data_IF_456456807047
#
_entry.id   IF_456456807047
#
_cell.length_a   1.000
_cell.length_b   1.000
_cell.length_c   1.000
_cell.angle_alpha   90.00
_cell.angle_beta   90.00
_cell.angle_gamma   90.00
#
_symmetry.space_group_name_H-M   'P 1'
#
loop_
_entity.id
_entity.type
_entity.pdbx_description
1 polymer ?
#
# COMPACT_ATOMS: atom_id res chain seq x y z
N UNK A 1 10.58 -3.46 -8.83
CA UNK A 1 9.59 -4.04 -10.03
C UNK A 1 9.71 -5.29 -10.55
N UNK A 2 11.32 -5.69 -10.75
CA UNK A 2 11.39 -6.37 -11.82
C UNK A 2 11.58 -8.23 -10.85
N UNK A 3 11.77 -7.70 -9.09
CA UNK A 3 11.63 -8.89 -8.23
C UNK A 3 10.12 -9.74 -8.22
N UNK A 4 9.20 -8.27 -8.00
CA UNK A 4 7.64 -8.60 -8.28
C UNK A 4 7.18 -9.53 -9.19
N UNK A 5 7.85 -8.81 -10.52
CA UNK A 5 7.59 -9.30 -12.07
C UNK A 5 7.59 -10.94 -12.26
N UNK A 6 8.87 -11.35 -11.82
CA UNK A 6 9.63 -12.70 -11.70
C UNK A 6 8.76 -13.34 -11.02
N UNK A 7 8.51 -12.97 -9.32
CA UNK A 7 7.85 -13.69 -8.46
C UNK A 7 6.35 -14.20 -8.94
N UNK A 8 5.10 -13.01 -9.54
CA UNK A 8 4.29 -13.23 -10.59
C UNK A 8 4.44 -14.07 -11.61
N UNK A 9 5.63 -13.79 -12.27
CA UNK A 9 5.57 -15.24 -13.50
C UNK A 9 5.53 -16.72 -13.43
N UNK A 10 6.80 -17.03 -12.26
CA UNK A 10 6.66 -18.07 -11.74
C UNK A 10 5.76 -18.53 -10.88
N UNK A 11 4.65 -18.03 -10.42
CA UNK A 11 3.59 -18.68 -10.21
C UNK A 11 2.70 -19.03 -11.08
N UNK A 12 2.84 -18.75 -12.49
CA UNK A 12 1.98 -19.22 -13.32
C UNK A 12 0.26 -18.91 -13.36
N UNK A 13 -0.11 -20.23 -13.59
CA UNK A 13 -1.71 -20.61 -13.23
C UNK A 13 -1.54 -19.98 -11.70
N UNK A 14 -1.22 -20.00 -10.21
CA UNK A 14 -1.24 -19.80 -9.41
C UNK A 14 -1.32 -18.18 -8.73
N UNK A 15 -1.37 -17.78 -10.06
CA UNK A 15 -1.29 -15.74 -9.52
C UNK A 15 -2.60 -15.27 -9.60
N UNK A 16 -3.90 -16.57 -9.95
CA UNK A 16 -5.09 -16.07 -10.07
C UNK A 16 -5.41 -16.28 -8.45
N UNK A 17 -5.04 -17.39 -8.14
CA UNK A 17 -5.50 -17.47 -6.57
C UNK A 17 -4.28 -16.60 -5.91
N UNK A 18 -3.47 -16.39 -5.65
CA UNK A 18 -2.75 -15.85 -4.98
C UNK A 18 -2.52 -14.29 -5.50
N UNK A 19 -2.87 -13.19 -3.65
CA UNK A 19 -2.73 -12.03 -3.90
C UNK A 19 -1.58 -11.23 -3.43
N UNK A 20 -0.18 -10.82 -3.89
CA UNK A 20 0.60 -10.42 -3.44
C UNK A 20 -0.03 -8.64 -2.52
N UNK A 21 1.08 -8.19 -1.57
CA UNK A 21 0.85 -6.91 -1.16
C UNK A 21 2.21 -6.70 -0.45
N UNK A 22 2.60 -5.43 -1.06
CA UNK A 22 4.29 -5.16 -0.17
C UNK A 22 4.17 -3.75 0.28
N UNK A 23 4.34 -3.96 1.75
CA UNK A 23 4.60 -2.75 3.05
C UNK A 23 5.90 -2.73 3.08
N UNK A 24 5.86 -1.40 3.56
CA UNK A 24 7.36 -1.62 4.40
C UNK A 24 6.91 -0.11 5.66
N UNK A 25 7.18 -0.41 6.92
CA UNK A 25 6.97 0.12 8.48
C UNK A 25 7.24 1.67 8.18
N UNK A 26 8.23 1.91 7.70
CA UNK A 26 9.01 3.27 7.32
C UNK A 26 8.33 3.90 5.60
N UNK A 27 8.32 4.51 5.36
CA UNK A 27 8.59 5.74 4.40
C UNK A 27 10.03 6.37 4.55
N UNK A 28 10.38 7.24 3.30
CA UNK A 28 11.18 8.35 3.63
C UNK A 28 11.05 9.66 3.93
N UNK A 29 12.17 10.30 4.85
CA UNK A 29 11.84 11.63 4.79
C UNK A 29 12.05 12.47 3.44
N UNK A 30 11.44 13.41 3.15
CA UNK A 30 11.55 14.42 1.91
C UNK A 30 12.95 15.37 1.61
N UNK A 31 13.60 15.75 3.15
CA UNK A 31 14.65 16.08 3.21
C UNK A 31 16.45 15.04 2.92
N UNK A 32 17.12 15.76 2.78
CA UNK A 32 18.32 14.77 2.98
C UNK A 32 19.39 14.95 4.03
N UNK A 33 19.28 14.11 4.67
CA UNK A 33 20.30 13.83 5.92
C UNK A 33 22.01 14.05 5.83
N UNK A 34 22.51 14.67 6.91
CA UNK A 34 23.69 14.69 6.93
C UNK A 34 24.52 13.97 6.62
N UNK A 35 24.46 12.91 6.40
CA UNK A 35 24.66 11.55 5.27
C UNK A 35 24.50 11.23 3.87
N UNK A 36 24.12 12.58 3.08
CA UNK A 36 23.79 12.85 1.80
C UNK A 36 22.42 11.53 1.45
N UNK A 37 22.16 11.40 2.47
CA UNK A 37 21.13 9.97 2.11
C UNK A 37 19.25 10.71 2.45
N UNK A 38 18.87 9.98 3.29
CA UNK A 38 17.26 10.23 3.90
C UNK A 38 17.12 9.50 5.40
N UNK A 39 16.04 9.96 6.14
CA UNK A 39 15.56 8.91 6.95
C UNK A 39 14.51 8.25 7.09
N UNK A 40 14.37 8.16 8.39
CA UNK A 40 12.97 7.26 8.17
C UNK A 40 12.02 8.57 7.75
N UNK A 41 10.85 8.09 7.31
CA UNK A 41 9.20 8.75 7.29
C UNK A 41 8.33 8.19 7.50
N UNK A 42 7.24 8.87 6.63
CA UNK A 42 5.97 8.03 7.23
C UNK A 42 5.13 7.99 5.80
N UNK A 43 5.04 8.47 5.47
CA UNK A 43 4.69 7.84 3.44
C UNK A 43 5.75 7.25 2.83
N UNK A 44 4.75 6.37 2.63
CA UNK A 44 5.25 5.28 1.39
C UNK A 44 4.41 4.80 0.61
N UNK A 45 4.76 3.58 -0.47
CA UNK A 45 3.86 2.97 -1.45
C UNK A 45 3.90 1.38 -1.57
N UNK A 46 2.55 1.34 -1.59
CA UNK A 46 2.50 -0.09 -1.24
C UNK A 46 1.98 -0.55 -3.19
N UNK A 47 2.79 -1.84 -3.56
CA UNK A 47 1.94 -2.94 -4.42
C UNK A 47 1.41 -3.85 -4.17
N UNK A 48 0.15 -3.88 -4.74
CA UNK A 48 -0.80 -4.74 -4.50
C UNK A 48 -1.13 -5.71 -6.29
N UNK A 49 -0.90 -6.71 -6.39
CA UNK A 49 -0.96 -7.35 -7.50
C UNK A 49 -1.42 -9.13 -7.13
N UNK A 50 -2.37 -9.72 -8.36
CA UNK A 50 -2.60 -10.67 -8.10
C UNK A 50 -4.07 -10.95 -8.99
N UNK A 51 -5.01 -11.82 -9.26
CA UNK A 51 -5.69 -11.96 -10.75
C UNK A 51 -7.17 -11.42 -10.63
N UNK A 52 -6.99 -11.14 -8.72
CA UNK A 52 -8.24 -10.50 -8.73
C UNK A 52 -7.84 -8.91 -7.99
N UNK A 53 -6.86 -8.51 -8.50
CA UNK A 53 -6.56 -7.02 -8.36
C UNK A 53 -6.94 -6.13 -9.63
N UNK A 54 -7.68 -5.29 -9.36
CA UNK A 54 -7.68 -4.47 -10.37
C UNK A 54 -6.88 -3.45 -10.37
N UNK A 55 -5.64 -3.65 -10.99
CA UNK A 55 -4.57 -3.36 -11.85
C UNK A 55 -4.59 -2.83 -12.61
N UNK A 56 -3.20 -2.08 -12.84
CA UNK A 56 -3.02 -0.99 -14.13
C UNK A 56 -3.46 0.56 -13.59
N UNK A 57 -3.75 0.42 -11.96
CA UNK A 57 -4.21 1.82 -11.44
C UNK A 57 -2.97 2.66 -10.76
N UNK A 58 -3.12 3.65 -10.21
CA UNK A 58 -2.44 4.52 -8.88
C UNK A 58 -3.76 4.99 -7.99
N UNK A 59 -3.96 3.85 -6.57
CA UNK A 59 -4.43 4.83 -5.96
C UNK A 59 -4.09 5.88 -5.26
N UNK A 60 -4.32 7.39 -5.07
CA UNK A 60 -3.85 8.03 -4.44
C UNK A 60 -4.24 9.21 -4.87
N UNK A 61 -4.90 9.99 -3.60
CA UNK A 61 -4.88 11.55 -3.81
C UNK A 61 -2.85 12.02 -3.36
N UNK A 62 -2.82 12.52 -4.41
CA UNK A 62 -1.32 12.69 -4.09
C UNK A 62 -1.08 14.25 -3.76
N UNK A 63 -0.17 14.50 -2.60
CA UNK A 63 -0.45 15.77 -2.23
C UNK A 63 0.50 16.70 -2.23
N UNK A 64 1.92 16.66 -3.50
CA UNK A 64 2.70 17.22 -3.60
C UNK A 64 3.79 16.90 -2.68
N UNK A 65 5.29 17.49 -3.33
CA UNK A 65 6.53 17.91 -2.07
C UNK A 65 6.48 19.15 -1.78
N UNK A 66 5.32 19.80 -2.22
CA UNK A 66 6.00 21.62 -1.12
C UNK A 66 5.66 20.97 0.49
N UNK A 67 6.69 21.75 0.80
CA UNK A 67 6.84 22.21 2.46
C UNK A 67 5.47 22.71 2.92
N UNK A 68 4.58 23.02 2.30
CA UNK A 68 3.04 23.17 3.11
C UNK A 68 2.17 21.66 2.91
N UNK A 69 2.73 20.98 2.84
CA UNK A 69 1.77 19.66 2.25
C UNK A 69 2.56 18.63 2.76
N UNK A 70 3.47 18.55 3.68
CA UNK A 70 4.52 17.63 4.34
C UNK A 70 3.71 17.67 5.62
N UNK A 71 3.28 16.40 6.18
CA UNK A 71 3.29 16.10 7.15
C UNK A 71 4.78 16.16 8.39
N UNK A 72 5.04 17.12 9.36
CA UNK A 72 6.37 16.88 9.91
C UNK A 72 7.48 16.71 8.90
N UNK A 73 7.48 17.17 7.81
CA UNK A 73 8.17 17.07 6.82
C UNK A 73 8.71 15.33 5.93
N UNK A 74 8.04 15.03 6.06
CA UNK A 74 7.31 13.55 5.46
C UNK A 74 6.10 14.00 4.29
N UNK A 75 6.08 13.11 3.16
CA UNK A 75 5.55 12.67 2.06
C UNK A 75 4.22 12.43 3.53
N UNK A 76 2.68 13.04 2.97
CA UNK A 76 1.85 13.07 3.69
C UNK A 76 1.34 11.93 3.39
N UNK A 77 0.38 10.71 4.57
CA UNK A 77 -0.19 10.03 4.08
C UNK A 77 -1.36 10.35 3.90
N UNK A 78 -1.62 9.77 2.33
CA UNK A 78 -3.45 9.70 2.18
C UNK A 78 -3.78 8.70 1.75
N UNK A 79 -3.58 7.70 1.84
CA UNK A 79 -4.16 5.60 2.04
C UNK A 79 -3.93 5.44 2.93
N UNK A 80 -4.91 5.20 4.06
CA UNK A 80 -4.86 4.32 4.98
C UNK A 80 -4.29 2.88 4.91
N UNK A 81 -2.83 2.36 4.72
CA UNK A 81 -2.67 0.79 4.38
C UNK A 81 -4.07 -0.28 5.09
N UNK A 82 -4.05 0.42 6.19
CA UNK A 82 -5.31 -0.76 6.43
C UNK A 82 -6.64 -0.63 5.92
N UNK A 83 -6.89 0.18 5.45
CA UNK A 83 -8.15 0.27 4.11
C UNK A 83 -7.84 -0.86 2.94
N UNK A 84 -6.39 -0.48 2.20
CA UNK A 84 -6.31 -1.59 1.59
C UNK A 84 -5.90 -3.14 1.85
N UNK A 85 -5.12 -3.77 3.25
CA UNK A 85 -5.34 -4.74 3.60
C UNK A 85 -6.94 -5.21 3.93
N UNK A 86 -7.82 -4.43 4.73
CA UNK A 86 -8.94 -4.70 4.96
C UNK A 86 -10.06 -5.08 3.63
N UNK A 87 -9.83 -4.30 2.52
CA UNK A 87 -10.73 -4.89 1.01
C UNK A 87 -10.20 -6.08 0.55
N UNK A 88 -9.01 -6.73 0.65
CA UNK A 88 -8.02 -7.88 0.61
C UNK A 88 -8.56 -9.06 1.46
N UNK A 89 -8.35 -8.96 3.01
CA UNK A 89 -9.03 -9.79 3.51
C UNK A 89 -10.21 -9.97 3.29
N UNK A 90 -11.74 -8.70 3.36
CA UNK A 90 -12.83 -8.94 3.36
C UNK A 90 -12.96 -9.50 1.70
N UNK A 91 -12.73 -9.38 -0.03
CA UNK A 91 -13.23 -9.57 -0.60
C UNK A 91 -12.27 -11.32 -1.14
N UNK A 92 -11.04 -11.06 -0.69
CA UNK A 92 -10.21 -12.09 -1.29
C UNK A 92 -10.37 -13.76 0.01
N UNK A 93 -10.10 -13.35 0.87
CA UNK A 93 -9.95 -13.87 2.18
C UNK A 93 -11.50 -14.14 2.66
N UNK A 94 -12.63 -13.48 1.97
CA UNK A 94 -13.91 -13.61 2.26
C UNK A 94 -14.28 -13.92 4.06
N UNK A 95 -13.55 -13.30 5.07
CA UNK A 95 -13.63 -12.57 6.47
C UNK A 95 -13.63 -11.18 6.72
N UNK A 96 -14.95 -11.01 7.00
CA UNK A 96 -15.49 -9.67 7.08
C UNK A 96 -15.79 -9.05 8.23
N UNK A 97 -14.99 -9.93 9.39
CA UNK A 97 -14.24 -9.36 10.50
C UNK A 97 -13.11 -8.25 11.25
N UNK A 98 -13.19 -8.13 10.31
CA UNK A 98 -12.62 -5.93 9.98
C UNK A 98 -12.62 -5.24 11.72
N UNK A 99 -13.77 -5.66 12.41
CA UNK A 99 -13.90 -5.06 13.53
C UNK A 99 -12.89 -5.75 14.36
N UNK A 100 -12.75 -6.35 14.25
CA UNK A 100 -11.48 -7.43 15.27
C UNK A 100 -10.29 -7.37 14.63
N UNK A 101 -10.22 -7.28 13.17
CA UNK A 101 -9.16 -7.17 12.51
C UNK A 101 -8.15 -6.00 12.77
N UNK A 102 -9.07 -5.02 12.46
CA UNK A 102 -8.75 -3.53 12.43
C UNK A 102 -9.34 -2.90 13.80
N UNK A 103 -9.12 -3.24 14.88
CA UNK A 103 -9.64 -2.47 15.76
C UNK A 103 -9.43 -0.73 16.05
N UNK A 104 -10.73 0.04 15.90
CA UNK A 104 -11.13 1.55 15.86
C UNK A 104 -10.77 1.96 14.83
N UNK A 105 -10.85 1.26 13.51
CA UNK A 105 -10.37 1.50 12.34
C UNK A 105 -11.94 1.79 11.65
N UNK A 106 -12.62 2.96 10.95
CA UNK A 106 -13.24 2.76 10.21
C UNK A 106 -12.68 2.44 8.46
N UNK A 107 -13.14 1.10 8.10
CA UNK A 107 -12.67 1.07 6.68
C UNK A 107 -13.11 1.22 5.69
N UNK A 108 -12.88 2.52 4.63
CA UNK A 108 -13.07 2.96 3.48
C UNK A 108 -12.35 2.25 2.42
N UNK A 109 -13.35 1.38 1.52
CA UNK A 109 -12.44 1.04 0.19
C UNK A 109 -12.38 1.76 -0.85
N UNK A 110 -10.93 0.95 -1.23
CA UNK A 110 -10.37 1.92 -1.91
C UNK A 110 -10.58 1.09 -3.89
N UNK A 111 -11.54 0.17 -4.08
CA UNK A 111 -12.08 -0.93 -4.78
C UNK A 111 -10.79 -1.43 -5.46
N UNK A 112 -9.21 -1.76 -4.83
CA UNK A 112 -8.31 -2.11 -5.22
C UNK A 112 -8.50 -4.07 -5.68
N UNK A 113 -9.47 -4.45 -5.19
CA UNK A 113 -10.01 -5.92 -5.64
C UNK A 113 -11.48 -6.48 -5.58
N UNK A 114 -11.80 -7.04 -6.83
CA UNK A 114 -13.10 -7.06 -7.17
C UNK A 114 -13.71 -8.80 -6.64
#
# INVERSE_FOLDING_TARGET
>A
GQGLSALYTDLGSYNQRVTVATMSEFGRRVEENASYGTDHGHGNVMFVMGGSVNGGRVYADWPTLAPSALADGDLAITTDYRNVLAEIISKRLKNDDLGYIFPNHTVNPLGIVR
#
